data_IF_230967436687
#
_entry.id   IF_230967436687
#
_cell.length_a   1.000
_cell.length_b   1.000
_cell.length_c   1.000
_cell.angle_alpha   90.00
_cell.angle_beta   90.00
_cell.angle_gamma   90.00
#
_symmetry.space_group_name_H-M   'P 1'
#
loop_
_entity.id
_entity.type
_entity.pdbx_description
1 polymer ?
#
# COMPACT_ATOMS: atom_id res chain seq x y z
N UNK A 1 5.20 -6.08 -40.24
CA UNK A 1 5.82 -5.34 -39.02
C UNK A 1 5.85 -5.47 -38.01
N UNK A 2 5.86 -5.54 -37.00
CA UNK A 2 5.37 -5.15 -35.67
C UNK A 2 5.63 -4.04 -35.38
N UNK A 3 5.08 -3.36 -34.64
CA UNK A 3 4.89 -2.04 -34.09
C UNK A 3 6.18 -1.75 -33.19
N UNK A 4 7.24 -1.18 -32.99
CA UNK A 4 8.25 -0.67 -32.24
C UNK A 4 7.43 -0.19 -31.05
N UNK A 5 6.85 -0.61 -30.12
CA UNK A 5 6.28 0.50 -29.08
C UNK A 5 6.86 0.91 -27.85
N UNK A 6 7.53 2.01 -27.89
CA UNK A 6 8.13 2.95 -27.20
C UNK A 6 7.64 2.91 -25.86
N UNK A 7 8.24 2.67 -24.43
CA UNK A 7 7.99 2.43 -23.71
C UNK A 7 6.82 4.25 -23.13
N UNK A 8 6.59 3.81 -21.92
CA UNK A 8 5.60 5.40 -21.63
C UNK A 8 6.53 6.39 -21.23
N UNK A 9 7.48 6.15 -20.34
CA UNK A 9 8.58 7.34 -20.27
C UNK A 9 9.26 7.41 -21.21
N UNK A 10 9.60 6.72 -22.00
CA UNK A 10 10.47 6.98 -22.91
C UNK A 10 10.09 8.22 -23.91
N UNK A 11 8.06 7.77 -24.10
CA UNK A 11 7.73 9.10 -24.78
C UNK A 11 7.62 9.99 -24.22
N UNK A 12 7.00 9.88 -22.67
CA UNK A 12 6.84 11.35 -22.22
C UNK A 12 7.97 12.13 -21.84
N UNK A 13 9.75 11.50 -21.32
CA UNK A 13 10.95 11.82 -21.91
C UNK A 13 10.81 12.64 -23.21
N UNK A 14 10.39 12.30 -23.93
CA UNK A 14 10.72 12.99 -26.04
C UNK A 14 9.89 14.06 -25.77
N UNK A 15 8.42 13.79 -25.20
CA UNK A 15 7.50 14.76 -25.13
C UNK A 15 7.52 16.05 -24.69
N UNK A 16 8.34 16.27 -23.31
CA UNK A 16 8.26 17.24 -22.73
C UNK A 16 10.36 17.51 -22.84
N UNK A 17 11.38 16.87 -23.49
CA UNK A 17 12.04 17.45 -24.17
C UNK A 17 11.81 18.58 -24.91
N UNK A 18 10.73 18.01 -25.78
CA UNK A 18 10.32 19.14 -26.67
C UNK A 18 9.61 20.19 -26.57
N UNK A 19 9.09 19.93 -25.18
CA UNK A 19 8.35 21.21 -24.48
C UNK A 19 9.33 22.44 -23.94
N UNK A 20 10.04 21.65 -23.51
CA UNK A 20 11.41 22.30 -22.95
C UNK A 20 12.52 23.77 -24.03
N UNK A 21 11.78 23.24 -25.26
CA UNK A 21 12.44 23.94 -26.64
C UNK A 21 13.42 22.87 -26.82
N UNK A 22 13.80 22.02 -26.66
CA UNK A 22 14.89 20.74 -27.16
C UNK A 22 14.66 20.52 -28.31
N UNK A 23 15.72 20.92 -29.48
CA UNK A 23 15.45 21.26 -30.98
C UNK A 23 15.46 19.37 -31.38
N UNK A 24 14.23 19.09 -32.04
CA UNK A 24 13.78 17.50 -32.09
C UNK A 24 14.72 16.41 -32.46
N UNK A 25 16.15 17.16 -33.53
CA UNK A 25 16.89 16.43 -33.66
C UNK A 25 17.69 15.66 -32.61
N UNK A 26 17.93 16.65 -31.48
CA UNK A 26 18.69 16.63 -30.27
C UNK A 26 17.89 15.37 -29.80
N UNK A 27 16.73 15.20 -29.77
CA UNK A 27 15.79 14.56 -29.26
C UNK A 27 15.48 13.22 -29.70
N UNK A 28 15.83 13.30 -30.44
CA UNK A 28 15.92 11.82 -31.74
C UNK A 28 17.10 10.94 -31.12
N UNK A 29 18.07 11.86 -31.21
CA UNK A 29 19.67 11.30 -30.73
C UNK A 29 19.77 11.07 -29.76
N UNK A 30 18.84 11.23 -28.54
CA UNK A 30 18.97 10.72 -27.31
C UNK A 30 18.00 10.09 -26.65
N UNK A 31 17.19 10.12 -27.40
CA UNK A 31 15.49 9.00 -27.01
C UNK A 31 15.76 8.02 -28.26
N UNK A 32 16.16 7.96 -28.97
CA UNK A 32 16.89 6.51 -29.88
C UNK A 32 14.77 6.71 -30.65
N UNK A 33 14.21 7.51 -30.32
CA UNK A 33 12.58 7.46 -30.97
C UNK A 33 13.18 8.79 -32.35
N UNK A 34 12.13 7.79 -33.15
CA UNK A 34 12.16 8.65 -34.62
C UNK A 34 11.12 9.70 -35.02
N UNK A 35 12.04 11.19 -35.66
CA UNK A 35 11.38 12.08 -35.58
C UNK A 35 9.89 12.00 -35.78
N UNK A 36 9.02 11.30 -36.51
CA UNK A 36 7.99 11.40 -37.21
C UNK A 36 7.43 10.55 -35.98
N UNK A 37 7.52 9.59 -35.34
CA UNK A 37 7.10 9.04 -33.93
C UNK A 37 6.80 10.16 -32.47
N UNK A 38 7.56 11.08 -32.41
CA UNK A 38 7.97 11.97 -31.59
C UNK A 38 6.60 12.94 -31.86
N UNK A 39 7.42 13.49 -33.25
CA UNK A 39 5.96 14.79 -33.61
C UNK A 39 3.99 13.83 -33.38
N UNK A 40 3.67 12.71 -33.65
CA UNK A 40 3.00 12.10 -33.41
C UNK A 40 2.41 11.62 -32.18
N UNK A 41 3.55 11.53 -31.27
CA UNK A 41 3.15 11.51 -29.81
C UNK A 41 2.49 12.95 -29.18
N UNK A 42 3.30 14.12 -29.56
CA UNK A 42 3.21 15.23 -29.69
C UNK A 42 2.07 15.61 -29.65
N UNK A 43 1.39 15.56 -30.69
CA UNK A 43 0.27 16.00 -31.66
C UNK A 43 -1.53 14.78 -30.59
N UNK A 44 -0.77 13.92 -30.34
CA UNK A 44 -1.90 13.03 -29.74
C UNK A 44 -2.10 13.35 -28.15
N UNK A 45 -1.02 14.32 -27.45
CA UNK A 45 -0.97 14.30 -26.26
C UNK A 45 -1.62 16.04 -26.16
N UNK A 46 -1.51 16.75 -27.31
CA UNK A 46 -1.99 18.17 -27.11
C UNK A 46 -3.54 17.59 -27.29
N UNK A 47 -4.13 17.14 -28.40
CA UNK A 47 -5.43 16.52 -28.81
C UNK A 47 -5.63 15.54 -27.44
N UNK A 48 -5.30 15.56 -26.23
CA UNK A 48 -5.87 15.02 -24.75
C UNK A 48 -6.02 16.05 -23.82
N UNK A 49 -5.81 17.82 -24.14
CA UNK A 49 -5.64 18.53 -23.14
C UNK A 49 -4.16 19.05 -22.89
N UNK A 50 -3.48 18.21 -22.68
CA UNK A 50 -2.03 17.78 -22.49
C UNK A 50 -1.78 19.23 -22.76
N UNK A 51 -1.29 20.53 -21.22
CA UNK A 51 -0.39 21.23 -21.60
C UNK A 51 0.73 21.74 -21.13
N UNK A 52 2.31 21.36 -21.46
CA UNK A 52 3.48 21.19 -20.65
C UNK A 52 3.47 22.60 -19.55
N UNK A 53 3.31 23.19 -20.09
CA UNK A 53 3.19 24.39 -18.87
C UNK A 53 2.36 24.37 -17.29
N UNK A 54 1.21 23.07 -17.05
CA UNK A 54 0.77 23.07 -16.24
C UNK A 54 0.84 21.70 -15.39
N UNK A 55 1.22 20.68 -16.66
CA UNK A 55 1.68 19.61 -16.83
C UNK A 55 2.83 18.97 -17.40
N UNK A 56 4.06 19.70 -16.53
CA UNK A 56 5.10 19.17 -16.64
C UNK A 56 5.72 17.70 -16.35
N UNK A 57 5.05 16.82 -17.03
CA UNK A 57 4.86 15.25 -16.89
C UNK A 57 6.33 15.25 -16.43
N UNK A 58 7.54 15.44 -16.62
CA UNK A 58 8.60 15.27 -16.39
C UNK A 58 9.24 15.90 -14.86
N UNK A 59 8.27 16.32 -13.75
CA UNK A 59 8.01 16.69 -12.90
C UNK A 59 7.44 15.56 -12.33
N UNK A 60 7.01 14.65 -12.63
CA UNK A 60 6.68 13.27 -11.91
C UNK A 60 8.04 12.60 -11.29
N UNK A 61 9.06 13.41 -10.51
CA UNK A 61 9.93 12.31 -9.43
C UNK A 61 8.93 11.41 -9.29
N UNK A 62 9.82 10.45 -9.55
CA UNK A 62 9.29 8.93 -8.75
C UNK A 62 10.63 8.93 -8.14
N UNK A 63 10.39 9.05 -6.67
CA UNK A 63 11.20 9.62 -5.68
C UNK A 63 11.70 8.22 -5.30
N UNK A 64 13.49 8.33 -5.47
CA UNK A 64 13.92 7.09 -4.43
C UNK A 64 14.09 8.05 -3.16
N UNK A 65 13.85 7.52 -1.93
CA UNK A 65 13.75 7.96 -0.97
C UNK A 65 14.90 6.97 0.38
N UNK A 66 15.46 8.10 0.65
CA UNK A 66 16.67 7.10 1.81
C UNK A 66 15.91 7.42 2.88
N UNK A 67 15.41 6.52 3.56
CA UNK A 67 14.68 7.05 4.69
C UNK A 67 15.27 6.23 6.17
N UNK A 68 15.51 6.46 7.37
CA UNK A 68 15.78 5.73 8.49
C UNK A 68 14.53 5.79 9.49
N UNK A 69 14.10 4.25 9.41
CA UNK A 69 12.69 3.80 9.44
C UNK A 69 12.85 2.30 10.31
N UNK A 70 11.50 1.67 10.23
CA UNK A 70 11.09 0.51 10.31
C UNK A 70 9.87 0.06 9.24
N UNK A 71 9.54 -1.10 9.07
CA UNK A 71 8.53 -1.66 8.14
C UNK A 71 7.52 -2.00 8.85
N UNK A 72 6.44 -1.71 8.46
CA UNK A 72 4.95 -1.62 9.30
C UNK A 72 4.18 -2.90 8.61
N UNK A 73 4.05 -3.91 8.86
CA UNK A 73 3.56 -5.31 7.84
C UNK A 73 1.96 -4.56 7.55
N UNK A 74 1.27 -5.14 6.44
CA UNK A 74 -0.09 -4.57 5.95
C UNK A 74 -0.84 -5.99 6.80
N UNK A 75 -0.79 -6.68 6.78
CA UNK A 75 -1.17 -8.23 7.52
C UNK A 75 -0.72 -8.34 8.74
N UNK A 76 -1.31 -9.43 9.56
CA UNK A 76 -0.73 -10.25 11.19
C UNK A 76 -1.29 -8.76 11.97
N UNK A 77 -1.26 -9.42 13.44
CA UNK A 77 -2.30 -9.36 14.49
C UNK A 77 -1.53 -7.10 14.67
N UNK A 78 -0.33 -7.21 14.52
CA UNK A 78 -0.18 -5.35 14.59
C UNK A 78 0.07 -4.54 13.39
N UNK A 79 -0.15 -5.24 12.24
CA UNK A 79 -0.07 -4.81 10.69
C UNK A 79 -1.58 -3.50 10.78
N UNK A 80 -0.31 -3.06 9.69
CA UNK A 80 -1.83 -1.05 9.52
C UNK A 80 -2.99 -1.73 9.67
N UNK A 81 -3.57 -2.29 8.25
CA UNK A 81 -4.88 -2.82 8.45
C UNK A 81 -5.34 -3.07 9.57
N UNK A 82 -5.22 -4.07 10.61
CA UNK A 82 -5.39 -4.10 11.64
C UNK A 82 -5.68 -3.13 12.78
N UNK A 83 -4.13 -2.24 12.54
CA UNK A 83 -4.41 -1.28 12.97
C UNK A 83 -5.78 0.33 12.86
N UNK A 84 -5.86 0.21 11.78
CA UNK A 84 -6.74 1.02 11.26
C UNK A 84 -8.45 0.33 11.45
N UNK A 85 -8.50 -0.87 11.46
CA UNK A 85 -9.92 -1.13 12.03
C UNK A 85 -9.96 -1.08 13.26
N UNK A 86 -8.93 -1.28 14.26
CA UNK A 86 -9.05 -1.09 15.75
C UNK A 86 -9.09 -0.25 15.99
N UNK A 87 -8.57 1.29 15.68
CA UNK A 87 -8.97 2.64 15.77
C UNK A 87 -10.02 3.09 14.98
N UNK A 88 -10.94 2.34 14.23
CA UNK A 88 -12.16 3.37 13.50
C UNK A 88 -11.86 4.19 12.27
N UNK A 89 -10.79 3.86 11.68
CA UNK A 89 -10.03 5.07 10.74
C UNK A 89 -10.63 5.01 8.99
N UNK A 90 -12.28 4.80 9.20
CA UNK A 90 -12.78 4.50 8.05
C UNK A 90 -12.48 5.17 6.95
N UNK A 91 -12.17 6.30 6.68
CA UNK A 91 -11.32 6.88 5.77
C UNK A 91 -10.12 6.91 5.53
N UNK A 92 -9.53 5.84 6.25
CA UNK A 92 -7.81 5.62 6.60
C UNK A 92 -7.93 4.15 5.07
N UNK A 93 -7.19 4.47 4.21
CA UNK A 93 -7.20 3.19 3.18
C UNK A 93 -5.48 2.77 3.62
N UNK A 94 -5.61 1.03 4.38
CA UNK A 94 -3.75 0.68 4.41
C UNK A 94 -2.91 0.85 3.15
N UNK A 95 -3.70 0.69 1.70
CA UNK A 95 -2.78 0.35 0.39
C UNK A 95 -2.92 1.62 0.00
N UNK A 96 -2.74 3.09 0.52
CA UNK A 96 -2.59 4.63 0.48
C UNK A 96 -1.65 5.21 1.11
N UNK A 97 -1.18 4.89 1.97
CA UNK A 97 -0.49 5.72 3.44
C UNK A 97 0.05 6.71 3.30
N UNK A 98 0.66 6.85 1.59
CA UNK A 98 1.48 8.20 1.60
C UNK A 98 0.27 9.29 0.95
N UNK A 99 -0.95 8.76 0.63
CA UNK A 99 -2.32 10.32 0.38
C UNK A 99 -2.56 10.72 1.85
N UNK A 100 -2.67 12.27 1.48
CA UNK A 100 -2.63 12.95 2.66
C UNK A 100 -3.54 12.97 3.79
N UNK A 101 -4.84 12.47 3.34
CA UNK A 101 -6.04 12.13 4.10
C UNK A 101 -5.36 10.48 5.13
N UNK A 102 -5.42 9.89 4.41
CA UNK A 102 -5.19 8.64 5.14
C UNK A 102 -3.95 8.59 6.43
N UNK A 103 -2.67 9.12 5.72
CA UNK A 103 -1.87 9.81 6.34
C UNK A 103 -1.59 10.74 7.29
N UNK A 104 -2.74 11.55 7.68
CA UNK A 104 -3.35 12.37 8.56
C UNK A 104 -3.71 11.49 9.98
N UNK A 105 -4.75 10.59 9.04
CA UNK A 105 -5.60 9.97 10.51
C UNK A 105 -4.96 8.38 10.91
N UNK A 106 -3.90 8.15 10.27
CA UNK A 106 -2.90 7.09 11.39
C UNK A 106 -2.39 8.10 12.08
N UNK A 107 -1.37 9.02 11.49
CA UNK A 107 -0.85 10.29 12.51
C UNK A 107 -1.35 10.48 13.56
N UNK A 108 -2.78 10.92 13.10
CA UNK A 108 -3.34 11.63 14.20
C UNK A 108 -4.25 10.22 15.42
N UNK A 109 -4.33 9.37 14.59
CA UNK A 109 -4.41 8.39 15.39
C UNK A 109 -3.49 7.86 16.16
N UNK A 110 -2.40 7.99 15.95
CA UNK A 110 -1.19 7.73 16.41
C UNK A 110 -0.95 8.76 17.88
N UNK A 111 -0.99 10.13 17.64
CA UNK A 111 -1.04 11.10 18.60
C UNK A 111 -2.18 11.09 19.58
N UNK A 112 -2.80 10.07 19.31
CA UNK A 112 -4.42 9.90 20.66
C UNK A 112 -3.65 8.83 21.32
N UNK A 113 -3.32 7.47 20.42
CA UNK A 113 -3.32 6.30 21.78
C UNK A 113 -1.41 6.22 21.92
N UNK A 114 -0.51 7.01 21.54
CA UNK A 114 0.56 6.80 21.56
C UNK A 114 1.42 8.22 22.10
N UNK A 115 0.46 9.43 22.76
CA UNK A 115 0.70 10.70 22.94
C UNK A 115 1.96 11.01 23.82
N UNK A 116 2.43 10.22 24.55
CA UNK A 116 3.67 10.39 25.35
C UNK A 116 5.23 9.87 24.22
N UNK A 117 4.66 9.02 23.48
CA UNK A 117 5.61 8.90 22.20
C UNK A 117 5.46 9.72 21.12
N UNK A 118 5.06 10.27 20.53
CA UNK A 118 4.44 11.21 19.90
C UNK A 118 5.00 12.45 19.70
N UNK A 119 5.08 12.56 21.11
CA UNK A 119 5.70 14.27 21.99
C UNK A 119 7.03 14.10 21.22
N UNK A 120 7.56 13.28 21.47
CA UNK A 120 9.20 13.14 20.72
C UNK A 120 9.34 12.93 19.66
N UNK A 121 8.38 12.52 18.85
CA UNK A 121 8.95 12.20 17.10
C UNK A 121 7.75 13.12 16.22
N UNK A 122 7.94 14.43 16.34
CA UNK A 122 7.34 15.67 15.68
C UNK A 122 7.69 15.58 14.11
N UNK A 123 8.52 14.70 13.62
CA UNK A 123 8.13 14.70 11.90
C UNK A 123 8.27 13.13 11.40
N UNK A 124 7.37 12.32 12.28
CA UNK A 124 7.15 11.04 12.09
C UNK A 124 6.72 10.97 10.37
N UNK A 125 7.11 10.38 9.54
CA UNK A 125 6.24 10.27 8.37
C UNK A 125 5.88 8.72 8.10
N UNK A 126 4.73 8.09 7.45
CA UNK A 126 4.71 7.40 6.48
C UNK A 126 5.05 7.23 4.89
N UNK A 127 5.82 6.23 4.77
CA UNK A 127 6.39 5.96 3.01
C UNK A 127 5.97 4.39 2.78
N UNK A 128 5.27 4.36 1.79
CA UNK A 128 5.31 2.98 0.70
C UNK A 128 6.31 3.29 -0.51
N UNK A 129 6.35 1.73 -0.82
CA UNK A 129 7.16 1.38 -2.13
C UNK A 129 5.72 0.96 -3.21
N UNK A 130 6.15 1.45 -4.25
CA UNK A 130 4.78 1.38 -5.22
C UNK A 130 5.38 1.59 -6.45
N UNK A 131 5.23 0.71 -7.79
CA UNK A 131 5.39 0.59 -9.00
C UNK A 131 4.32 0.55 -9.73
N UNK A 132 3.74 1.90 -10.43
CA UNK A 132 2.75 2.16 -11.02
C UNK A 132 3.04 1.41 -12.76
N UNK A 133 3.74 0.77 -12.91
CA UNK A 133 4.02 -0.02 -14.25
C UNK A 133 3.97 -1.99 -13.22
N UNK A 134 4.48 -1.95 -12.61
CA UNK A 134 4.23 -3.23 -11.92
C UNK A 134 2.42 -3.72 -12.13
N UNK A 135 2.11 -4.58 -13.23
CA UNK A 135 0.91 -4.87 -13.09
C UNK A 135 0.76 -6.34 -13.61
N UNK A 136 1.84 -6.79 -13.30
CA UNK A 136 2.14 -8.33 -13.36
C UNK A 136 2.30 -9.33 -11.65
N UNK A 137 3.06 -8.56 -11.22
CA UNK A 137 3.45 -9.15 -9.59
C UNK A 137 2.26 -9.35 -8.89
N UNK A 138 2.46 -10.31 -7.70
CA UNK A 138 1.42 -10.75 -6.89
C UNK A 138 1.33 -9.67 -5.94
N UNK A 139 2.07 -8.20 -6.08
CA UNK A 139 2.28 -7.33 -4.83
C UNK A 139 2.21 -6.21 -5.37
N UNK A 140 1.59 -5.85 -7.35
CA UNK A 140 0.99 -4.74 -7.50
C UNK A 140 0.33 -4.20 -6.77
N UNK A 141 -0.68 -4.22 -6.66
CA UNK A 141 -1.92 -3.59 -6.07
C UNK A 141 -1.90 -3.18 -4.48
N UNK A 142 -0.76 -4.63 -3.85
CA UNK A 142 -0.71 -4.72 -2.47
C UNK A 142 0.93 -4.76 -2.31
N UNK A 143 1.51 -3.98 -1.57
CA UNK A 143 3.02 -3.88 -1.36
C UNK A 143 3.02 -4.26 0.11
N UNK A 144 3.56 -5.62 0.65
CA UNK A 144 3.83 -6.16 2.10
C UNK A 144 3.75 -5.44 3.07
N UNK A 145 4.54 -4.46 3.40
CA UNK A 145 4.54 -3.44 4.58
C UNK A 145 4.67 -2.18 3.73
N UNK A 146 4.43 -0.90 4.77
CA UNK A 146 4.75 0.16 4.28
C UNK A 146 6.21 0.32 5.05
N UNK A 147 6.53 1.94 5.50
CA UNK A 147 7.48 1.83 6.59
C UNK A 147 7.04 3.35 7.38
N UNK A 148 7.31 3.45 8.06
CA UNK A 148 7.22 4.34 9.16
C UNK A 148 8.71 4.83 9.91
N UNK A 149 8.54 6.26 9.50
CA UNK A 149 10.43 6.94 9.23
C UNK A 149 10.10 8.31 10.36
N UNK A 150 11.33 8.09 10.56
CA UNK A 150 11.90 8.97 11.66
C UNK A 150 12.30 10.02 10.96
N UNK A 151 13.02 9.97 10.07
CA UNK A 151 13.86 10.94 8.75
C UNK A 151 13.80 10.09 7.42
N UNK A 152 13.20 10.81 6.63
CA UNK A 152 13.42 10.65 4.96
C UNK A 152 13.76 11.50 4.48
N UNK A 153 14.87 11.28 3.36
CA UNK A 153 15.24 12.33 2.51
C UNK A 153 15.26 11.40 0.73
N UNK A 154 14.87 12.68 0.15
CA UNK A 154 14.07 12.54 -0.99
C UNK A 154 15.53 12.52 -2.20
N UNK A 155 15.94 11.63 -2.78
CA UNK A 155 17.12 11.63 -3.76
C UNK A 155 16.85 12.22 -4.83
N UNK A 156 15.42 12.87 -5.41
CA UNK A 156 15.46 13.39 -6.80
C UNK A 156 15.55 14.83 -6.10
N UNK A 157 15.37 15.14 -5.01
CA UNK A 157 15.26 17.12 -4.73
C UNK A 157 16.73 17.07 -3.97
N UNK A 158 17.37 16.05 -3.56
CA UNK A 158 19.10 16.16 -3.55
C UNK A 158 19.77 16.11 -4.66
N UNK A 159 19.18 16.51 -6.07
CA UNK A 159 20.46 17.03 -7.06
C UNK A 159 19.90 18.41 -7.32
N UNK A 160 19.46 19.33 -6.81
CA UNK A 160 18.86 20.41 -7.06
C UNK A 160 18.28 21.43 -5.98
N UNK A 161 18.74 20.35 -4.51
CA UNK A 161 18.98 21.53 -3.41
C UNK A 161 20.30 22.15 -3.32
N UNK A 162 21.01 22.99 -2.57
CA UNK A 162 21.73 23.95 -1.77
C UNK A 162 23.00 22.78 -1.28
N UNK A 163 22.15 21.81 -1.26
CA UNK A 163 23.25 20.51 -0.57
C UNK A 163 23.23 19.46 -2.08
N UNK A 164 23.57 19.90 -3.57
CA UNK A 164 23.78 18.95 -4.75
C UNK A 164 24.35 17.61 -4.06
N UNK A 165 23.53 16.60 -3.90
CA UNK A 165 24.07 14.93 -3.12
C UNK A 165 24.07 14.44 -4.76
N UNK A 166 25.15 14.51 -5.89
CA UNK A 166 25.27 13.58 -7.47
C UNK A 166 25.50 12.11 -6.21
N UNK A 167 25.76 12.34 -5.39
CA UNK A 167 26.58 10.71 -4.92
C UNK A 167 26.24 11.30 -3.52
N UNK A 168 26.08 10.00 -2.31
CA UNK A 168 26.22 10.51 -1.35
C UNK A 168 26.40 8.94 -0.43
N UNK A 169 27.50 9.14 0.44
CA UNK A 169 27.61 7.78 1.28
C UNK A 169 26.50 7.04 2.06
N UNK A 170 25.94 5.85 1.77
CA UNK A 170 25.33 5.08 3.24
C UNK A 170 26.22 5.21 4.31
N UNK A 171 27.43 5.11 4.45
CA UNK A 171 28.37 5.28 5.39
C UNK A 171 28.47 6.49 6.89
N UNK A 172 28.70 7.55 5.72
CA UNK A 172 27.93 8.87 6.28
C UNK A 172 26.84 9.22 6.86
N UNK A 173 25.92 8.39 6.53
CA UNK A 173 23.97 8.39 6.92
C UNK A 173 24.28 7.71 8.10
N UNK A 174 24.68 6.23 8.22
CA UNK A 174 24.46 5.77 9.31
C UNK A 174 25.31 6.52 10.46
N UNK A 175 26.46 6.87 9.70
CA UNK A 175 27.61 7.50 11.36
C UNK A 175 27.28 8.71 11.83
N UNK A 176 26.26 9.56 10.72
CA UNK A 176 25.34 10.79 11.44
C UNK A 176 23.90 10.67 12.01
N UNK A 177 23.72 9.43 11.78
CA UNK A 177 22.56 8.57 12.70
C UNK A 177 21.26 9.06 11.74
N UNK A 178 20.20 9.30 12.33
CA UNK A 178 18.61 10.01 12.31
C UNK A 178 18.99 11.38 12.38
N UNK A 179 19.60 11.56 13.63
CA UNK A 179 20.35 12.96 13.99
C UNK A 179 19.16 13.50 15.12
N UNK A 180 18.37 12.20 15.32
CA UNK A 180 17.39 12.47 17.01
C UNK A 180 18.00 12.63 18.11
N UNK A 181 17.87 13.14 19.57
CA UNK A 181 18.24 12.82 20.77
C UNK A 181 18.05 11.47 21.09
N UNK A 182 19.20 10.96 22.35
CA UNK A 182 18.54 9.51 22.45
C UNK A 182 17.25 9.17 23.30
N UNK A 183 16.56 10.12 23.62
CA UNK A 183 14.96 10.05 24.43
C UNK A 183 14.23 9.92 23.12
N UNK A 184 14.46 10.43 21.89
CA UNK A 184 13.78 10.16 21.07
C UNK A 184 13.55 8.96 20.05
N UNK A 185 15.15 8.23 19.75
CA UNK A 185 15.25 6.90 19.34
C UNK A 185 15.18 5.83 20.39
N UNK A 186 14.46 5.83 21.66
CA UNK A 186 14.46 5.45 22.53
C UNK A 186 12.51 4.97 22.35
N UNK A 187 12.40 6.39 21.83
CA UNK A 187 11.14 6.76 21.70
C UNK A 187 10.46 5.77 20.46
N UNK A 188 11.07 6.31 19.24
CA UNK A 188 10.98 5.64 17.89
C UNK A 188 11.32 3.66 18.16
N UNK A 189 12.30 3.11 19.05
CA UNK A 189 11.87 1.78 19.39
C UNK A 189 10.79 1.37 20.12
N UNK A 190 10.17 1.90 21.32
CA UNK A 190 8.75 1.80 22.14
C UNK A 190 7.81 1.95 21.26
N UNK A 191 7.66 3.19 19.70
CA UNK A 191 6.32 3.14 18.83
C UNK A 191 6.61 1.86 18.21
N UNK A 192 7.91 1.59 17.71
CA UNK A 192 7.96 -0.22 16.92
C UNK A 192 7.45 -1.38 17.67
N UNK A 193 7.97 -0.99 18.76
CA UNK A 193 7.18 -2.56 19.56
C UNK A 193 6.18 -2.56 20.15
N UNK A 194 5.39 -1.47 20.08
CA UNK A 194 3.90 -0.97 19.65
C UNK A 194 2.79 -1.32 18.71
N UNK A 195 3.44 -1.08 17.45
CA UNK A 195 3.24 -1.30 16.30
C UNK A 195 3.23 -2.18 15.73
N UNK A 196 4.75 -2.66 15.18
CA UNK A 196 5.42 -3.25 14.59
C UNK A 196 6.49 -4.20 15.02
N UNK A 197 5.54 -4.92 16.18
CA UNK A 197 6.93 -5.81 16.93
C UNK A 197 7.57 -6.77 16.36
N UNK A 198 8.78 -6.66 16.85
CA UNK A 198 9.99 -7.98 16.26
C UNK A 198 10.78 -7.61 14.62
N UNK A 199 10.08 -6.11 14.04
CA UNK A 199 10.64 -5.46 12.91
C UNK A 199 12.19 -4.81 13.50
N UNK A 200 12.96 -5.14 12.20
CA UNK A 200 14.49 -3.72 12.55
C UNK A 200 14.06 -2.86 12.25
N UNK A 201 14.62 -1.63 13.13
CA UNK A 201 14.92 -0.31 12.84
C UNK A 201 16.61 -0.14 12.06
N UNK A 202 16.20 0.66 10.97
CA UNK A 202 18.02 0.70 10.32
C UNK A 202 17.15 2.09 9.24
N UNK A 203 18.15 1.70 7.90
CA UNK A 203 18.02 2.76 6.98
C UNK A 203 17.46 1.79 5.85
N UNK A 204 17.15 2.52 4.73
CA UNK A 204 15.79 1.99 4.13
C UNK A 204 16.46 2.86 2.73
N UNK A 205 16.18 2.11 1.32
CA UNK A 205 15.96 2.67 -0.10
C UNK A 205 14.77 2.40 -0.26
N UNK A 206 14.02 2.71 -0.66
CA UNK A 206 12.77 2.93 -0.85
C UNK A 206 12.02 3.96 -2.17
N UNK A 207 11.86 2.97 -3.24
CA UNK A 207 11.13 3.89 -4.37
C UNK A 207 9.51 4.22 -4.60
N UNK A 208 8.82 5.02 -5.10
CA UNK A 208 7.80 5.25 -5.30
C UNK A 208 7.59 5.78 -6.48
N UNK A 209 7.03 5.31 -7.27
CA UNK A 209 6.27 5.63 -8.86
C UNK A 209 5.25 6.81 -8.78
N UNK A 210 4.71 7.11 -7.70
CA UNK A 210 3.21 7.97 -7.60
C UNK A 210 3.25 8.16 -6.09
N UNK A 211 3.91 9.39 -5.76
CA UNK A 211 3.74 9.75 -4.04
C UNK A 211 2.32 10.70 -4.07
N UNK A 212 2.10 11.02 -4.74
CA UNK A 212 0.66 11.75 -4.45
C UNK A 212 -0.81 10.57 -4.73
N UNK A 213 -0.43 9.58 -4.95
CA UNK A 213 -1.49 8.66 -5.48
C UNK A 213 -2.80 8.44 -4.71
N UNK A 214 -3.59 9.03 -5.41
CA UNK A 214 -5.03 9.22 -4.99
C UNK A 214 -5.90 8.06 -5.26
N UNK A 215 -6.70 7.83 -4.28
CA UNK A 215 -7.40 6.74 -4.58
C UNK A 215 -8.50 6.63 -6.02
N UNK A 216 -8.53 6.42 -6.08
CA UNK A 216 -9.29 6.14 -7.75
C UNK A 216 -10.87 6.86 -7.63
N UNK A 217 -11.22 8.21 -7.97
CA UNK A 217 -12.45 8.63 -7.87
C UNK A 217 -13.21 7.56 -8.35
N UNK A 218 -13.98 7.52 -8.00
CA UNK A 218 -15.47 6.44 -7.96
C UNK A 218 -16.65 7.40 -9.03
N UNK A 219 -16.52 7.45 -10.25
CA UNK A 219 -17.50 8.24 -10.59
C UNK A 219 -18.51 7.84 -10.64
N UNK A 220 -19.56 8.36 -9.68
CA UNK A 220 -21.12 8.31 -8.84
C UNK A 220 -21.76 7.42 -10.25
N UNK A 221 -21.73 8.33 -11.36
CA UNK A 221 -22.64 7.83 -12.58
C UNK A 221 -22.34 6.42 -13.32
N UNK A 222 -21.10 5.65 -12.69
CA UNK A 222 -20.61 4.49 -13.59
C UNK A 222 -21.40 2.98 -12.84
N UNK A 223 -22.21 3.41 -11.77
CA UNK A 223 -22.60 2.41 -11.23
C UNK A 223 -24.12 2.26 -11.60
N UNK A 224 -24.23 1.34 -12.82
CA UNK A 224 -25.31 1.23 -13.35
C UNK A 224 -25.93 -0.44 -12.76
N UNK A 225 -26.27 -0.22 -11.79
CA UNK A 225 -27.12 -1.19 -11.19
C UNK A 225 -28.02 -1.92 -11.55
N UNK A 226 -27.35 -3.32 -12.32
CA UNK A 226 -28.66 -3.98 -13.37
C UNK A 226 -29.01 -4.66 -12.57
N UNK A 227 -30.47 -4.61 -12.32
CA UNK A 227 -30.92 -5.44 -11.10
C UNK A 227 -31.33 -6.71 -11.74
N UNK A 228 -30.69 -7.75 -11.40
CA UNK A 228 -30.43 -8.96 -11.77
C UNK A 228 -32.67 -9.30 -11.66
N UNK A 229 -33.22 -9.38 -12.41
CA UNK A 229 -34.83 -9.16 -12.16
C UNK A 229 -34.81 -11.27 -11.81
N UNK A 230 -35.82 -10.83 -10.51
CA UNK A 230 -36.07 -12.70 -10.68
C UNK A 230 -36.86 -12.88 -11.03
N UNK A 231 -36.44 -14.37 -11.71
CA UNK A 231 -37.58 -14.58 -12.82
C UNK A 231 -38.65 -14.84 -12.07
N UNK A 232 -39.85 -14.70 -12.21
CA UNK A 232 -41.31 -15.37 -11.37
C UNK A 232 -41.80 -16.27 -12.12
N UNK A 233 -41.42 -17.43 -11.97
CA UNK A 233 -42.02 -18.78 -12.44
C UNK A 233 -43.64 -18.87 -12.45
N UNK A 234 -43.95 -18.76 -12.78
CA UNK A 234 -45.96 -18.49 -12.86
C UNK A 234 -46.27 -20.03 -12.26
N UNK A 235 -47.09 -20.10 -11.09
CA UNK A 235 -47.54 -21.24 -10.77
C UNK A 235 -48.95 -21.52 -11.93
N UNK A 236 -48.78 -22.90 -12.56
CA UNK A 236 -49.94 -22.77 -13.49
C UNK A 236 -50.85 -24.18 -12.93
N UNK A 237 -51.28 -23.88 -11.66
CA UNK A 237 -52.15 -24.84 -10.94
C UNK A 237 -53.48 -24.81 -11.87
N UNK A 238 -53.95 -26.69 -12.11
CA UNK A 238 -54.75 -27.45 -12.67
C UNK A 238 -55.43 -28.53 -12.00
N UNK A 239 -56.22 -28.72 -11.31
CA UNK A 239 -56.81 -29.81 -10.56
C UNK A 239 -58.01 -30.76 -11.47
N UNK A 240 -58.75 -31.36 -11.09
CA UNK A 240 -59.33 -32.58 -11.23
C UNK A 240 -58.92 -33.84 -11.71
N UNK A 241 -59.38 -35.20 -11.59
CA UNK A 241 -59.78 -35.81 -10.51
C UNK A 241 -59.74 -37.49 -9.99
N UNK A 242 -60.16 -37.26 -8.99
CA UNK A 242 -60.49 -38.73 -8.49
C UNK A 242 -59.80 -40.06 -9.48
N UNK A 243 -58.96 -41.14 -8.72
CA UNK A 243 -59.99 -42.03 -7.07
C UNK A 243 -58.91 -42.92 -6.79
N UNK A 244 -58.47 -42.97 -5.50
CA UNK A 244 -58.64 -44.14 -4.83
C UNK A 244 -58.35 -44.15 -3.50
N UNK A 245 -59.05 -44.90 -2.31
CA UNK A 245 -58.00 -44.72 -1.15
C UNK A 245 -58.10 -46.51 -0.03
N UNK A 246 -58.22 -46.38 0.65
CA UNK A 246 -57.07 -46.68 2.11
C UNK A 246 -56.94 -47.44 2.62
N UNK A 247 -56.21 -47.88 4.10
CA UNK A 247 -55.48 -46.97 5.27
C UNK A 247 -54.32 -47.39 5.43
N UNK A 248 -53.65 -47.82 6.88
CA UNK A 248 -54.00 -47.12 8.07
C UNK A 248 -53.13 -46.97 9.13
N UNK A 249 -52.88 -46.61 10.76
CA UNK A 249 -52.41 -46.57 11.67
C UNK A 249 -51.40 -45.71 11.47
N UNK A 250 -51.21 -45.12 13.19
CA UNK A 250 -49.91 -43.93 13.92
C UNK A 250 -49.38 -45.36 14.63
N UNK A 251 -48.64 -44.45 16.25
CA UNK A 251 -47.27 -44.17 16.06
C UNK A 251 -46.90 -45.16 18.03
N UNK A 252 -46.00 -44.44 18.66
CA UNK A 252 -44.87 -43.65 18.47
C UNK A 252 -43.79 -44.11 19.70
N UNK A 253 -42.82 -43.03 19.88
CA UNK A 253 -41.50 -42.78 21.16
C UNK A 253 -40.70 -44.13 21.23
N UNK A 254 -39.24 -43.65 21.16
CA UNK A 254 -38.21 -43.28 22.55
C UNK A 254 -36.97 -43.67 21.74
N UNK A 255 -36.00 -42.96 22.61
CA UNK A 255 -34.57 -42.59 22.78
C UNK A 255 -33.60 -43.32 23.23
N UNK A 256 -32.52 -44.06 23.25
CA UNK A 256 -31.16 -43.56 24.10
C UNK A 256 -29.77 -43.57 23.57
N UNK A 257 -28.81 -43.35 24.17
CA UNK A 257 -28.90 -42.16 25.44
C UNK A 257 -27.29 -42.29 25.65
N UNK A 258 -26.13 -41.10 25.74
CA UNK A 258 -24.85 -41.29 25.96
C UNK A 258 -23.42 -41.96 25.02
N UNK A 259 -22.32 -41.65 25.46
CA UNK A 259 -21.35 -41.05 26.53
C UNK A 259 -19.94 -40.24 25.82
N UNK A 260 -19.26 -38.99 26.81
CA UNK A 260 -18.02 -38.81 26.62
C UNK A 260 -17.02 -40.03 27.02
N UNK A 261 -15.40 -39.62 26.87
CA UNK A 261 -14.88 -39.84 27.56
C UNK A 261 -14.16 -37.95 28.18
N UNK A 262 -14.00 -38.09 29.51
CA UNK A 262 -13.42 -37.22 30.29
C UNK A 262 -11.91 -37.00 30.64
N UNK A 263 -11.54 -35.55 30.60
CA UNK A 263 -10.11 -35.16 31.46
C UNK A 263 -9.33 -35.88 31.99
N UNK A 264 -8.18 -35.12 32.90
CA UNK A 264 -7.61 -34.28 33.04
C UNK A 264 -6.41 -33.26 33.89
N UNK A 265 -6.53 -32.23 34.18
CA UNK A 265 -5.53 -31.24 34.36
C UNK A 265 -4.26 -32.60 35.34
N UNK A 266 -2.86 -31.79 35.68
CA UNK A 266 -1.99 -31.03 35.82
C UNK A 266 -0.72 -30.48 36.33
N UNK A 267 -0.42 -29.50 36.45
CA UNK A 267 0.19 -28.67 37.64
C UNK A 267 2.03 -28.85 37.85
N UNK A 268 2.67 -27.72 38.32
CA UNK A 268 4.13 -27.70 38.74
C UNK A 268 5.14 -28.04 38.34
N UNK A 269 6.80 -27.62 38.53
CA UNK A 269 6.98 -26.31 38.10
C UNK A 269 8.49 -26.35 39.15
N UNK A 270 9.33 -25.26 38.58
CA UNK A 270 10.29 -24.83 38.61
C UNK A 270 11.98 -25.24 39.38
N UNK A 271 12.54 -24.45 38.72
CA UNK A 271 14.05 -24.27 39.77
C UNK A 271 14.70 -25.45 39.46
N UNK A 272 16.63 -25.50 39.48
CA UNK A 272 17.12 -24.06 39.09
C UNK A 272 19.07 -25.17 39.11
N UNK A 273 19.76 -24.33 38.71
CA UNK A 273 21.22 -24.23 38.88
C UNK A 273 22.38 -25.45 38.58
N UNK A 274 23.14 -25.06 37.69
CA UNK A 274 24.51 -25.27 37.84
C UNK A 274 25.23 -26.82 37.75
N UNK A 275 26.58 -27.02 37.51
CA UNK A 275 27.04 -25.68 36.58
C UNK A 275 28.87 -27.06 36.68
N UNK A 276 29.73 -26.70 35.44
CA UNK A 276 30.90 -26.94 35.53
C UNK A 276 31.87 -28.37 34.83
N UNK A 277 32.62 -27.98 34.25
CA UNK A 277 33.67 -29.39 34.21
C UNK A 277 33.78 -30.62 33.29
N UNK A 278 34.31 -31.39 32.91
CA UNK A 278 35.61 -30.81 31.87
C UNK A 278 35.54 -30.79 30.62
#
# INVERSE_FOLDING_TARGET
MPRTQHSIELRVQALALVAYGVHIEAVVAFTGIPRSTILCIVKKVKARGYNPEIDPRIKREMPVYLLHGFRWPRGGFTGIRVYIVLNNLEEAAAEYVQQPLTSRLVLESLKKTQSAIMRRLPDLQLIEQYDPEDTTSETAVSQPFAYVADKVITLSETATGPQSLLSASMEEFVTAGSGYSEDAIAAFAELRDNIAAGENIGWYVVYNGDPERGYPEIEEDSMDYQPEEEDEEEENEKEEEETSAPPAVQPPVKSPTSRFPERLKGFFGKKSSTATAV
#
